data_IF_716080007332
#
_entry.id   IF_716080007332
#
_cell.length_a   1.000
_cell.length_b   1.000
_cell.length_c   1.000
_cell.angle_alpha   90.00
_cell.angle_beta   90.00
_cell.angle_gamma   90.00
#
_symmetry.space_group_name_H-M   'P 1'
#
loop_
_entity.id
_entity.type
_entity.pdbx_description
1 polymer ?
#
# COMPACT_ATOMS: atom_id res chain seq x y z
N UNK A 1 17.12 -20.37 3.00
CA UNK A 1 16.64 -19.19 2.69
C UNK A 1 15.36 -18.36 2.84
N UNK A 2 15.03 -19.35 1.96
CA UNK A 2 13.07 -18.71 1.48
C UNK A 2 12.58 -19.08 3.19
N UNK A 3 12.35 -20.69 3.74
CA UNK A 3 11.97 -20.46 5.34
C UNK A 3 12.19 -19.45 6.34
N UNK A 4 13.69 -18.76 6.37
CA UNK A 4 14.11 -17.90 7.06
C UNK A 4 13.78 -16.53 7.18
N UNK A 5 13.34 -16.29 5.79
CA UNK A 5 12.75 -14.90 5.11
C UNK A 5 11.16 -15.17 5.83
N UNK A 6 10.63 -15.95 5.66
CA UNK A 6 9.26 -16.25 6.00
C UNK A 6 9.19 -16.08 7.87
N UNK A 7 9.95 -16.91 8.48
CA UNK A 7 9.79 -16.57 9.83
C UNK A 7 10.46 -15.34 10.53
N UNK A 8 11.26 -14.88 9.21
CA UNK A 8 11.77 -13.84 9.85
C UNK A 8 10.90 -12.39 9.76
N UNK A 9 10.28 -12.89 8.57
CA UNK A 9 9.37 -11.80 8.12
C UNK A 9 7.73 -11.59 9.29
N UNK A 10 7.59 -13.26 9.48
CA UNK A 10 6.47 -13.02 10.82
C UNK A 10 6.56 -12.63 12.21
N UNK A 11 8.44 -12.81 12.62
CA UNK A 11 8.55 -12.47 13.92
C UNK A 11 8.83 -11.53 14.00
N UNK A 12 9.35 -10.87 12.84
CA UNK A 12 9.48 -9.08 12.62
C UNK A 12 10.76 -8.67 13.77
N UNK A 13 11.35 -9.38 14.41
CA UNK A 13 12.64 -9.34 15.25
C UNK A 13 13.68 -9.02 14.63
N UNK A 14 13.92 -8.91 13.39
CA UNK A 14 15.30 -8.34 12.23
C UNK A 14 14.39 -7.68 11.73
N UNK A 15 15.12 -5.91 11.62
CA UNK A 15 14.16 -5.24 10.45
C UNK A 15 14.35 -5.79 9.06
N UNK A 16 12.70 -6.09 8.50
CA UNK A 16 12.11 -6.07 7.20
C UNK A 16 13.59 -6.23 6.16
N UNK A 17 14.02 -4.96 5.68
CA UNK A 17 14.80 -4.43 4.76
C UNK A 17 16.30 -5.32 5.44
N UNK A 18 16.75 -5.67 6.48
CA UNK A 18 17.70 -6.46 6.73
C UNK A 18 17.69 -8.01 6.66
N UNK A 19 16.42 -8.49 6.77
CA UNK A 19 15.95 -9.71 6.38
C UNK A 19 16.33 -9.76 4.57
N UNK A 20 15.82 -9.22 3.90
CA UNK A 20 15.56 -9.29 2.71
C UNK A 20 17.27 -9.22 2.20
N UNK A 21 17.78 -8.23 2.35
CA UNK A 21 19.44 -8.42 2.49
C UNK A 21 20.08 -9.73 3.06
N UNK A 22 19.51 -9.74 3.85
CA UNK A 22 20.87 -11.06 4.17
C UNK A 22 20.50 -12.39 3.34
N UNK A 23 18.96 -12.35 2.99
CA UNK A 23 18.57 -13.53 2.02
C UNK A 23 18.94 -13.29 1.11
N UNK A 24 19.36 -12.17 -0.14
CA UNK A 24 19.69 -11.54 -1.28
C UNK A 24 21.69 -12.61 -1.30
N UNK A 25 22.22 -11.29 0.12
CA UNK A 25 23.41 -12.21 0.25
C UNK A 25 23.41 -13.44 0.82
N UNK A 26 22.56 -14.00 0.88
CA UNK A 26 22.79 -15.95 0.95
C UNK A 26 22.36 -16.56 0.35
N UNK A 27 21.55 -15.96 -0.97
CA UNK A 27 21.68 -16.86 -2.11
C UNK A 27 22.85 -16.51 -3.15
N UNK A 28 23.33 -15.12 -2.68
CA UNK A 28 25.15 -15.45 -3.67
C UNK A 28 25.72 -16.02 -3.05
N UNK A 29 26.24 -16.49 -1.92
CA UNK A 29 27.18 -16.46 -1.07
C UNK A 29 27.26 -18.11 -1.50
N UNK A 30 25.82 -18.52 -1.59
CA UNK A 30 25.35 -19.96 -2.02
C UNK A 30 25.36 -20.59 -3.74
N UNK A 31 25.85 -19.48 -4.56
CA UNK A 31 26.29 -19.61 -5.83
C UNK A 31 24.26 -20.01 -6.52
N UNK A 32 23.44 -19.64 -6.13
CA UNK A 32 22.04 -19.44 -6.68
C UNK A 32 22.15 -18.07 -7.14
N UNK A 33 22.90 -17.34 -7.14
CA UNK A 33 22.80 -16.13 -7.96
C UNK A 33 24.04 -15.64 -8.08
N UNK A 34 24.11 -15.04 -9.09
CA UNK A 34 25.46 -13.80 -9.41
C UNK A 34 25.03 -12.83 -8.54
N UNK A 35 26.63 -11.80 -8.08
CA UNK A 35 26.44 -10.77 -7.69
C UNK A 35 25.44 -9.89 -8.36
N UNK A 36 25.21 -9.82 -10.18
CA UNK A 36 24.44 -9.02 -10.71
C UNK A 36 22.96 -9.42 -10.99
N UNK A 37 22.72 -10.35 -10.96
CA UNK A 37 21.43 -11.18 -10.09
C UNK A 37 20.63 -10.46 -8.81
N UNK A 38 22.03 -10.85 -7.82
CA UNK A 38 22.11 -10.43 -6.60
C UNK A 38 21.15 -8.88 -6.24
N UNK A 39 22.33 -7.88 -6.96
CA UNK A 39 21.80 -6.75 -6.73
C UNK A 39 20.74 -5.40 -7.90
N UNK A 40 20.17 -6.49 -9.01
CA UNK A 40 19.41 -6.20 -9.81
C UNK A 40 18.32 -5.42 -9.52
N UNK A 41 17.76 -5.93 -8.10
CA UNK A 41 16.43 -5.74 -7.50
C UNK A 41 16.70 -4.18 -7.15
N UNK A 42 17.95 -3.49 -6.28
CA UNK A 42 18.08 -2.50 -5.87
C UNK A 42 18.13 -1.62 -6.68
N UNK A 43 18.26 -1.78 -8.26
CA UNK A 43 18.06 -0.90 -9.03
C UNK A 43 17.13 -1.18 -10.32
N UNK A 44 16.27 -1.78 -9.71
CA UNK A 44 14.91 -2.11 -10.93
C UNK A 44 14.04 -0.64 -10.70
N UNK A 45 13.65 -0.71 -12.27
CA UNK A 45 12.79 0.75 -12.51
C UNK A 45 11.94 1.01 -11.40
N UNK A 46 10.80 0.11 -10.93
CA UNK A 46 10.09 0.55 -10.18
C UNK A 46 10.77 0.91 -8.32
N UNK A 47 11.91 0.27 -8.35
CA UNK A 47 12.57 0.99 -6.71
C UNK A 47 12.54 2.61 -7.24
N UNK A 48 13.00 2.96 -8.51
CA UNK A 48 13.43 4.02 -8.98
C UNK A 48 12.53 5.19 -8.80
N UNK A 49 10.96 4.68 -9.46
CA UNK A 49 9.75 5.31 -9.35
C UNK A 49 9.54 5.27 -8.00
N UNK A 50 9.75 4.72 -7.39
CA UNK A 50 9.49 4.35 -5.47
C UNK A 50 10.19 5.38 -4.82
N UNK A 51 11.81 6.06 -5.14
CA UNK A 51 12.31 7.04 -4.40
C UNK A 51 11.82 7.74 -4.88
N UNK A 52 11.53 8.19 -6.29
CA UNK A 52 11.17 9.70 -6.67
C UNK A 52 9.84 10.04 -6.08
N UNK A 53 9.25 8.95 -5.94
CA UNK A 53 7.30 9.11 -5.58
C UNK A 53 7.81 9.45 -3.70
N UNK A 54 8.94 8.95 -3.17
CA UNK A 54 9.00 9.26 -1.61
C UNK A 54 9.27 10.84 -1.41
N UNK A 55 9.89 11.39 -2.83
CA UNK A 55 10.43 12.91 -2.37
C UNK A 55 9.08 13.93 -2.93
N UNK A 56 8.54 13.22 -3.73
CA UNK A 56 7.62 14.29 -4.78
C UNK A 56 6.14 14.07 -3.66
N UNK A 57 5.99 12.85 -2.48
CA UNK A 57 5.59 13.07 -2.11
C UNK A 57 5.56 13.64 -0.66
N UNK A 58 6.54 13.61 -0.10
CA UNK A 58 6.77 14.34 0.66
C UNK A 58 6.84 15.62 1.49
N UNK A 59 7.30 16.05 -0.36
CA UNK A 59 6.93 18.24 -0.71
C UNK A 59 5.95 18.43 -0.25
N UNK A 60 4.73 17.65 -0.27
CA UNK A 60 3.03 18.32 0.12
C UNK A 60 3.21 18.20 1.66
N UNK A 61 4.18 17.35 2.64
CA UNK A 61 3.55 17.41 3.80
C UNK A 61 4.63 18.33 4.47
N UNK A 62 6.14 18.39 3.92
CA UNK A 62 6.67 19.37 4.18
C UNK A 62 6.32 21.10 4.08
N UNK A 63 5.21 20.91 2.72
CA UNK A 63 4.77 22.46 2.87
C UNK A 63 3.42 22.36 3.66
N UNK A 64 2.89 21.81 4.40
CA UNK A 64 1.50 21.68 4.77
C UNK A 64 0.54 21.66 3.65
N UNK A 65 0.69 21.71 2.49
CA UNK A 65 0.09 21.30 1.08
C UNK A 65 -0.65 20.51 1.60
N UNK A 66 -0.61 19.10 2.23
CA UNK A 66 -1.33 18.27 2.44
C UNK A 66 -2.18 17.90 3.47
N UNK A 67 -1.73 19.20 4.91
CA UNK A 67 -3.00 20.01 6.01
C UNK A 67 -4.08 20.76 5.37
N UNK A 68 -3.74 21.51 4.41
CA UNK A 68 -4.63 22.55 3.35
C UNK A 68 -5.57 21.16 2.54
N UNK A 69 -4.78 20.50 2.50
CA UNK A 69 -6.04 19.53 1.46
C UNK A 69 -7.12 18.69 2.26
N UNK A 70 -6.48 18.33 3.30
CA UNK A 70 -7.24 17.25 4.53
C UNK A 70 -8.15 18.49 5.33
N UNK A 71 -7.83 19.67 5.26
CA UNK A 71 -8.71 20.87 6.01
C UNK A 71 -10.25 21.07 5.22
N UNK A 72 -10.14 20.90 4.15
CA UNK A 72 -11.52 21.11 3.25
C UNK A 72 -12.33 19.86 3.92
N UNK A 73 -12.16 18.89 4.65
CA UNK A 73 -12.61 18.41 5.29
C UNK A 73 -13.88 18.70 6.80
N UNK A 74 -12.95 19.89 7.10
CA UNK A 74 -14.10 20.33 7.90
C UNK A 74 -15.56 21.02 7.94
N UNK A 75 -15.69 21.72 6.48
CA UNK A 75 -16.89 21.95 5.43
C UNK A 75 -17.47 21.08 5.39
N UNK A 76 -17.24 19.63 5.70
CA UNK A 76 -18.65 18.78 5.81
C UNK A 76 -18.98 18.36 7.22
N UNK A 77 -18.23 19.32 8.10
CA UNK A 77 -18.47 18.52 9.83
C UNK A 77 -19.78 19.05 10.27
N UNK A 78 -21.59 18.87 8.96
CA UNK A 78 -22.22 19.38 9.60
C UNK A 78 -23.23 18.07 9.90
N UNK A 79 -22.58 17.03 9.80
CA UNK A 79 -23.79 15.72 9.88
C UNK A 79 -22.52 14.39 10.24
N UNK A 80 -22.18 13.85 11.44
CA UNK A 80 -21.13 12.66 11.46
C UNK A 80 -20.81 11.48 9.82
N UNK A 81 -21.95 11.09 9.47
CA UNK A 81 -21.85 9.95 8.54
C UNK A 81 -21.72 10.88 7.12
N UNK A 82 -21.70 12.37 6.94
CA UNK A 82 -21.35 13.40 5.52
C UNK A 82 -19.80 13.26 6.25
N UNK A 83 -19.34 13.98 6.85
CA UNK A 83 -17.87 13.67 7.44
C UNK A 83 -17.31 12.52 7.42
N UNK A 84 -17.75 11.37 7.76
CA UNK A 84 -17.25 10.05 7.60
C UNK A 84 -16.83 9.58 5.82
N UNK A 85 -17.81 9.80 4.85
CA UNK A 85 -17.70 10.08 3.98
C UNK A 85 -16.65 11.28 3.19
N UNK A 86 -16.60 12.45 3.79
CA UNK A 86 -15.32 13.29 3.29
C UNK A 86 -14.32 12.87 3.52
N UNK A 87 -13.96 12.27 4.88
CA UNK A 87 -12.45 11.36 5.43
C UNK A 87 -12.28 10.67 4.70
N UNK A 88 -12.99 9.87 4.56
CA UNK A 88 -12.89 8.42 3.32
C UNK A 88 -12.80 8.97 1.64
N UNK A 89 -13.31 9.58 1.49
CA UNK A 89 -13.26 10.28 -0.04
C UNK A 89 -11.68 10.97 -0.11
N UNK A 90 -11.36 11.97 0.77
CA UNK A 90 -10.10 13.06 1.01
C UNK A 90 -8.90 12.04 0.83
N UNK A 91 -9.40 10.77 1.99
CA UNK A 91 -8.00 10.31 2.47
C UNK A 91 -7.88 9.22 1.20
N UNK A 92 -8.95 8.23 0.70
CA UNK A 92 -8.55 7.46 -0.11
C UNK A 92 -7.95 7.91 -1.17
N UNK A 93 -8.34 8.93 -1.74
CA UNK A 93 -8.13 9.79 -3.24
C UNK A 93 -6.38 9.95 -2.97
N UNK A 94 -6.04 10.70 -1.93
CA UNK A 94 -4.67 11.29 -1.11
C UNK A 94 -4.16 10.29 -0.96
N UNK A 95 -4.37 8.86 -0.40
CA UNK A 95 -3.41 7.52 -0.76
C UNK A 95 -3.13 7.01 -1.52
N UNK A 96 -4.08 7.10 -2.87
CA UNK A 96 -3.86 6.84 -4.34
C UNK A 96 -2.78 7.52 -4.81
N UNK A 97 -2.29 8.05 -3.99
CA UNK A 97 -0.91 8.97 -5.06
C UNK A 97 0.43 9.43 -3.86
N UNK A 98 -0.09 9.09 -2.79
CA UNK A 98 0.88 9.47 -1.12
C UNK A 98 0.89 8.14 -0.73
N UNK A 99 1.63 8.19 0.78
CA UNK A 99 1.51 6.74 1.02
C UNK A 99 0.32 6.50 2.22
N UNK A 100 0.16 5.46 2.69
CA UNK A 100 -1.36 5.00 3.31
C UNK A 100 -0.44 6.36 4.81
N UNK A 101 0.71 5.31 5.33
CA UNK A 101 1.31 5.98 6.43
C UNK A 101 1.21 7.51 6.37
N UNK A 102 1.63 8.01 5.31
CA UNK A 102 2.43 9.81 5.17
C UNK A 102 0.70 10.52 5.29
N UNK A 103 -0.04 9.80 4.56
CA UNK A 103 -1.52 10.22 4.43
C UNK A 103 -2.14 10.41 5.56
N UNK A 104 -2.48 9.25 6.78
CA UNK A 104 -2.90 8.97 8.02
C UNK A 104 -2.10 9.63 9.14
N UNK A 105 -0.87 9.84 8.71
CA UNK A 105 -0.13 10.91 9.66
C UNK A 105 -0.35 12.22 10.12
N UNK A 106 -0.87 12.82 8.89
CA UNK A 106 -0.74 13.93 8.20
C UNK A 106 -2.81 14.12 8.47
N UNK A 107 -3.53 13.59 8.54
CA UNK A 107 -4.94 13.63 8.63
C UNK A 107 -5.14 13.43 9.67
N UNK A 108 -4.84 12.24 10.75
CA UNK A 108 -5.13 12.04 12.16
C UNK A 108 -5.24 13.36 13.33
N UNK A 109 -4.08 13.91 13.16
CA UNK A 109 -4.45 15.59 14.12
C UNK A 109 -5.54 16.35 13.53
N UNK A 110 -5.84 16.68 11.76
CA UNK A 110 -6.51 17.45 11.34
C UNK A 110 -8.01 17.00 11.94
N UNK A 111 -8.49 15.27 11.64
CA UNK A 111 -9.59 15.08 12.16
C UNK A 111 -9.68 14.94 13.00
N UNK A 112 -8.76 14.64 14.54
CA UNK A 112 -8.50 15.28 15.72
C UNK A 112 -9.56 16.02 16.35
N UNK A 113 -8.75 17.43 15.85
CA UNK A 113 -9.36 19.10 16.04
C UNK A 113 -10.80 18.53 15.30
N UNK A 114 -11.14 18.26 14.07
CA UNK A 114 -12.69 18.64 13.62
C UNK A 114 -13.33 17.84 14.66
N UNK A 115 -13.08 16.15 15.15
CA UNK A 115 -13.83 15.38 16.10
C UNK A 115 -14.15 16.47 17.31
N UNK A 116 -13.18 16.86 17.84
CA UNK A 116 -13.13 17.71 19.10
C UNK A 116 -14.13 19.01 19.01
N UNK A 117 -13.68 19.65 18.10
CA UNK A 117 -14.63 21.21 17.68
C UNK A 117 -16.22 21.00 17.11
N UNK A 118 -16.69 19.62 16.36
CA UNK A 118 -18.18 19.02 16.32
C UNK A 118 -18.78 18.33 17.54
N UNK A 119 -18.00 17.89 18.45
CA UNK A 119 -18.60 17.26 19.20
C UNK A 119 -18.83 15.30 18.91
N UNK A 120 -18.23 14.96 18.19
CA UNK A 120 -17.72 13.71 17.43
C UNK A 120 -16.91 13.11 17.73
N UNK A 121 -16.94 11.87 18.57
CA UNK A 121 -15.96 10.78 19.08
C UNK A 121 -14.77 10.94 17.92
N UNK A 122 -13.45 10.61 18.30
CA UNK A 122 -12.29 10.14 17.42
C UNK A 122 -12.62 9.08 17.27
N UNK A 123 -12.73 8.11 17.82
CA UNK A 123 -12.40 6.89 17.69
C UNK A 123 -13.81 6.22 16.55
N UNK A 124 -15.05 7.19 16.43
CA UNK A 124 -16.06 6.88 14.69
C UNK A 124 -15.39 7.51 13.60
N UNK A 125 -14.36 8.66 14.13
CA UNK A 125 -13.58 9.18 12.88
C UNK A 125 -12.26 8.25 12.29
N UNK A 126 -11.52 8.23 13.47
CA UNK A 126 -10.42 7.18 13.17
C UNK A 126 -10.07 6.05 12.29
N UNK A 127 -10.76 5.48 12.88
CA UNK A 127 -10.79 4.03 11.99
C UNK A 127 -11.16 4.50 10.32
N UNK A 128 -12.20 5.11 10.27
CA UNK A 128 -12.58 5.02 8.96
C UNK A 128 -11.70 6.04 7.95
N UNK A 129 -10.80 6.45 8.83
CA UNK A 129 -9.51 7.25 8.09
C UNK A 129 -8.69 6.15 7.91
N UNK A 130 -8.26 5.48 8.25
CA UNK A 130 -7.11 4.77 8.29
C UNK A 130 -7.55 3.46 7.54
N UNK A 131 -8.44 2.96 7.67
CA UNK A 131 -8.87 1.82 6.19
C UNK A 131 -9.16 2.81 5.08
N UNK A 132 -9.65 3.66 5.22
CA UNK A 132 -9.61 4.54 3.93
C UNK A 132 -8.18 4.67 3.11
N UNK A 133 -7.10 5.21 3.91
CA UNK A 133 -5.51 4.96 3.61
C UNK A 133 -5.47 3.73 2.69
N UNK A 134 -5.77 2.61 3.81
CA UNK A 134 -5.28 1.15 3.01
C UNK A 134 -6.02 1.13 1.44
N UNK A 135 -7.83 1.20 1.60
CA UNK A 135 -8.28 0.92 0.58
C UNK A 135 -7.50 2.11 -0.57
N UNK A 136 -7.45 3.19 -0.54
CA UNK A 136 -7.32 4.00 -1.47
C UNK A 136 -5.63 3.91 -2.26
N UNK A 137 -4.98 3.17 -1.67
CA UNK A 137 -3.48 2.63 -1.48
C UNK A 137 -3.28 1.52 -2.89
N UNK A 138 -4.71 1.11 -3.06
CA UNK A 138 -5.21 0.38 -4.46
C UNK A 138 -6.03 1.13 -5.44
N UNK A 139 -5.98 2.32 -5.42
CA UNK A 139 -5.87 2.85 -7.12
C UNK A 139 -5.07 3.57 -7.63
N UNK A 140 -3.63 3.16 -7.18
CA UNK A 140 -2.89 3.65 -8.65
C UNK A 140 -1.40 1.95 -7.91
N UNK A 141 -0.96 2.18 -9.26
CA UNK A 141 0.74 1.43 -8.65
C UNK A 141 1.46 2.32 -7.97
N UNK A 142 1.50 3.52 -7.42
CA UNK A 142 2.03 4.22 -6.91
C UNK A 142 1.69 4.50 -5.02
N UNK A 143 0.14 3.92 -5.33
CA UNK A 143 -0.44 4.02 -3.59
C UNK A 143 -0.01 3.38 -2.46
N UNK A 144 0.27 2.53 -2.73
CA UNK A 144 1.67 1.26 -1.98
C UNK A 144 2.61 0.75 -2.46
N UNK A 145 3.63 0.62 -1.83
CA UNK A 145 5.02 -0.05 -2.41
C UNK A 145 5.00 -1.35 -2.52
N UNK A 146 3.90 -2.65 -2.29
CA UNK A 146 3.50 -4.05 -2.52
C UNK A 146 2.78 -3.59 -3.92
N UNK A 147 2.11 -2.63 -4.57
CA UNK A 147 1.67 -2.53 -5.85
C UNK A 147 2.83 -2.82 -6.95
N UNK A 148 3.84 -1.80 -6.54
CA UNK A 148 4.49 -2.04 -7.47
C UNK A 148 5.55 -3.21 -7.57
N UNK A 149 5.58 -4.11 -6.73
CA UNK A 149 5.87 -5.55 -6.66
C UNK A 149 5.06 -6.68 -7.56
N UNK A 150 3.81 -6.51 -7.82
CA UNK A 150 2.66 -6.97 -8.55
C UNK A 150 3.28 -6.80 -9.44
N UNK A 151 3.25 -5.59 -9.91
CA UNK A 151 3.62 -4.60 -11.40
C UNK A 151 5.13 -5.07 -12.02
N UNK A 152 6.21 -4.97 -11.45
CA UNK A 152 7.14 -5.85 -11.83
C UNK A 152 7.33 -7.45 -11.84
N UNK A 153 6.61 -7.85 -11.77
CA UNK A 153 6.02 -9.67 -11.10
C UNK A 153 5.67 -9.40 -12.11
N UNK A 154 4.55 -9.07 -13.22
CA UNK A 154 4.26 -8.92 -14.44
C UNK A 154 4.55 -8.52 -15.77
N UNK A 155 5.61 -7.49 -15.38
CA UNK A 155 6.66 -7.18 -16.45
C UNK A 155 7.47 -7.95 -16.36
N UNK A 156 8.07 -8.38 -15.82
CA UNK A 156 8.95 -9.80 -15.92
C UNK A 156 9.05 -10.57 -16.97
N UNK A 157 7.39 -10.91 -16.27
CA UNK A 157 6.98 -11.82 -17.42
C UNK A 157 6.16 -11.50 -19.16
N UNK A 158 6.80 -10.08 -19.25
CA UNK A 158 6.35 -9.78 -20.28
C UNK A 158 4.72 -9.13 -20.68
N UNK A 159 4.57 -8.78 -19.81
CA UNK A 159 2.61 -8.57 -19.66
C UNK A 159 2.77 -6.98 -19.32
N UNK A 160 1.85 -6.40 -20.03
CA UNK A 160 1.40 -4.94 -19.51
C UNK A 160 0.69 -4.49 -18.63
N UNK A 161 1.24 -3.16 -18.65
CA UNK A 161 0.83 -2.99 -16.99
C UNK A 161 0.27 -1.28 -17.35
N UNK A 162 -0.27 -0.80 -16.45
CA UNK A 162 -0.97 0.65 -16.50
C UNK A 162 -1.04 1.13 -15.17
N UNK A 163 -0.53 2.49 -15.45
CA UNK A 163 -0.59 3.41 -13.85
C UNK A 163 -1.73 3.31 -12.74
N UNK A 164 -2.79 2.39 -13.85
CA UNK A 164 -4.21 2.70 -13.01
C UNK A 164 -4.55 1.19 -12.79
N UNK A 165 -4.13 -0.26 -13.09
CA UNK A 165 -4.08 -1.18 -13.12
C UNK A 165 -5.05 -1.98 -12.01
N UNK A 166 -4.86 -1.08 -10.68
CA UNK A 166 -5.38 -1.66 -9.52
C UNK A 166 -7.04 -0.83 -9.29
N UNK A 167 -6.87 0.05 -9.77
CA UNK A 167 -8.22 0.94 -10.15
C UNK A 167 -9.70 0.10 -10.05
N UNK A 168 -9.83 -0.42 -11.58
CA UNK A 168 -10.86 -0.98 -11.83
C UNK A 168 -11.58 -1.73 -10.48
N UNK A 169 -10.48 -2.26 -9.55
CA UNK A 169 -10.81 -3.08 -7.85
C UNK A 169 -10.60 -2.01 -6.93
N UNK A 170 -9.98 -1.04 -7.00
CA UNK A 170 -9.62 -0.32 -5.44
C UNK A 170 -10.77 1.05 -5.30
N UNK A 171 -11.57 0.97 -7.11
CA UNK A 171 -12.06 1.78 -7.11
C UNK A 171 -13.76 1.79 -6.10
N UNK A 172 -14.06 0.50 -6.73
CA UNK A 172 -15.04 -0.25 -6.28
C UNK A 172 -14.82 -0.85 -4.53
N UNK A 173 -13.77 -0.84 -4.28
CA UNK A 173 -13.18 -1.50 -2.83
C UNK A 173 -13.76 0.35 -1.83
N UNK A 174 -13.20 1.26 -2.30
CA UNK A 174 -12.99 2.57 -1.80
C UNK A 174 -14.61 2.34 -1.39
N UNK A 175 -15.42 2.78 -2.12
CA UNK A 175 -16.54 3.04 -2.64
C UNK A 175 -17.59 2.26 -1.74
N UNK A 176 -17.48 0.55 -1.52
CA UNK A 176 -17.91 -0.60 -0.88
C UNK A 176 -17.47 0.09 0.65
N UNK A 177 -16.48 0.66 0.83
CA UNK A 177 -15.91 0.50 1.84
C UNK A 177 -16.51 1.68 2.91
N UNK A 178 -17.09 2.89 1.75
CA UNK A 178 -17.93 4.05 2.57
C UNK A 178 -18.86 3.82 2.62
N UNK A 179 -19.43 2.83 1.99
CA UNK A 179 -20.94 2.37 2.06
C UNK A 179 -20.99 1.50 3.46
N UNK A 180 -19.98 0.88 3.84
CA UNK A 180 -20.17 -0.31 4.64
C UNK A 180 -19.98 -0.04 6.40
N UNK A 181 -19.20 1.59 6.21
CA UNK A 181 -18.72 2.39 7.53
C UNK A 181 -20.19 3.21 7.66
N UNK A 182 -20.76 3.37 6.33
CA UNK A 182 -22.05 4.34 6.60
C UNK A 182 -23.71 3.76 7.34
N UNK A 183 -23.31 2.23 6.94
CA UNK A 183 -24.57 1.25 7.23
C UNK A 183 -23.94 0.77 8.33
N UNK A 184 -22.85 0.35 8.40
CA UNK A 184 -22.88 -0.82 9.73
C UNK A 184 -21.73 -0.62 10.25
N UNK A 185 -20.50 -0.34 9.87
CA UNK A 185 -19.23 0.24 10.49
C UNK A 185 -19.18 0.97 11.48
N UNK A 186 -19.83 1.95 11.65
CA UNK A 186 -20.12 2.67 12.38
C UNK A 186 -20.83 2.74 13.66
N UNK A 187 -21.44 1.56 13.97
CA UNK A 187 -21.84 0.86 14.81
C UNK A 187 -21.12 0.30 15.59
N UNK A 188 -20.32 -0.62 14.47
CA UNK A 188 -19.29 -1.38 15.57
C UNK A 188 -17.92 -0.87 16.17
N UNK A 189 -17.94 0.85 15.95
CA UNK A 189 -17.02 1.33 16.44
C UNK A 189 -17.75 1.57 17.94
N UNK A 190 -16.45 1.91 18.67
CA UNK A 190 -16.59 2.54 20.30
C UNK A 190 -16.89 3.70 20.05
N UNK A 191 -18.03 3.91 20.97
CA UNK A 191 -18.00 5.43 21.02
C UNK A 191 -17.52 6.10 22.33
N UNK A 192 -16.44 6.44 22.34
CA UNK A 192 -15.14 6.99 23.02
C UNK A 192 -15.05 8.29 23.22
N UNK A 193 -15.43 9.43 23.84
CA UNK A 193 -15.19 10.53 24.30
C UNK A 193 -13.52 10.53 24.81
N UNK A 194 -12.56 9.70 24.04
CA UNK A 194 -11.17 9.48 24.38
C UNK A 194 -10.30 11.63 24.68
N UNK A 195 -10.59 11.73 25.73
CA UNK A 195 -9.77 12.69 26.22
C UNK A 195 -8.52 12.42 26.60
N UNK A 196 -7.59 12.18 25.57
CA UNK A 196 -6.23 11.73 25.87
C UNK A 196 -5.34 13.24 26.28
N UNK A 197 -4.73 13.34 27.37
CA UNK A 197 -3.69 14.19 27.60
C UNK A 197 -2.42 14.45 26.89
N UNK A 198 -2.26 12.89 26.08
CA UNK A 198 -1.61 13.15 24.76
C UNK A 198 -2.32 13.23 23.29
N UNK A 199 -2.68 14.67 22.95
CA UNK A 199 -2.95 15.16 22.10
C UNK A 199 -1.86 14.78 21.21
N UNK A 200 -2.37 14.12 19.57
CA UNK A 200 -0.67 14.08 18.85
C UNK A 200 -0.36 15.69 18.58
N UNK A 201 1.02 15.60 18.80
CA UNK A 201 2.24 16.31 19.06
C UNK A 201 1.65 17.70 17.92
N UNK A 202 1.55 18.82 18.32
CA UNK A 202 1.30 19.69 17.46
C UNK A 202 1.63 19.84 16.04
N UNK A 203 0.49 19.58 15.09
CA UNK A 203 0.90 20.04 13.64
C UNK A 203 1.60 21.11 13.45
N UNK A 204 2.74 20.36 13.01
CA UNK A 204 4.09 21.55 12.45
C UNK A 204 3.40 22.81 11.58
N UNK A 205 3.61 24.15 12.65
CA UNK A 205 3.13 25.39 12.54
C UNK A 205 3.64 25.48 10.73
N UNK A 206 2.66 25.80 9.57
CA UNK A 206 3.30 25.57 8.33
C UNK A 206 2.73 27.27 8.08
N UNK A 207 2.49 28.41 9.12
CA UNK A 207 1.87 29.48 8.72
C UNK A 207 3.34 30.30 8.02
N UNK A 208 4.65 30.17 8.55
CA UNK A 208 5.87 30.56 7.61
C UNK A 208 6.15 30.45 6.48
N UNK A 209 5.16 29.25 5.95
CA UNK A 209 5.50 28.09 4.36
C UNK A 209 5.02 28.65 3.26
N UNK A 210 5.99 29.62 2.87
CA UNK A 210 5.60 30.65 1.67
C UNK A 210 4.71 29.58 0.41
N UNK A 211 3.54 30.48 0.02
CA UNK A 211 2.29 29.94 -0.23
C UNK A 211 2.48 29.39 -1.99
N UNK A 212 3.54 29.73 -2.16
CA UNK A 212 4.47 29.50 -3.43
C UNK A 212 4.56 27.82 -3.68
N UNK A 213 5.44 28.06 -2.62
CA UNK A 213 5.98 26.09 -2.23
C UNK A 213 4.95 25.22 -2.01
N UNK A 214 3.82 25.51 -1.70
CA UNK A 214 2.40 24.96 -1.50
C UNK A 214 2.36 24.39 -2.54
N UNK A 215 1.75 25.64 -3.27
CA UNK A 215 1.25 25.78 -4.65
C UNK A 215 2.06 24.63 -6.25
N UNK A 216 3.23 25.16 -5.36
CA UNK A 216 4.05 24.35 -6.08
C UNK A 216 4.70 22.58 -6.24
N UNK A 217 4.55 22.47 -4.79
CA UNK A 217 4.58 20.77 -4.66
C UNK A 217 3.38 20.24 -4.75
N UNK A 218 2.54 20.94 -4.99
CA UNK A 218 0.91 20.29 -5.40
C UNK A 218 0.81 20.29 -7.23
N UNK A 219 0.97 21.18 -8.19
CA UNK A 219 1.61 21.58 -8.87
C UNK A 219 2.28 20.33 -9.79
N UNK A 220 3.54 20.20 -8.85
CA UNK A 220 4.55 19.13 -9.97
C UNK A 220 3.93 17.70 -9.51
N UNK A 221 3.44 17.12 -8.25
CA UNK A 221 2.53 16.27 -7.75
C UNK A 221 1.71 15.91 -9.34
N UNK A 222 0.34 16.94 -9.41
CA UNK A 222 -0.13 16.59 -10.58
C UNK A 222 0.52 16.49 -11.70
N UNK A 223 1.66 17.31 -12.26
CA UNK A 223 2.45 17.22 -13.59
C UNK A 223 2.97 15.91 -13.85
N UNK A 224 3.79 15.05 -12.50
CA UNK A 224 4.19 13.97 -12.53
C UNK A 224 3.51 12.76 -12.47
N UNK A 225 2.29 13.04 -11.93
CA UNK A 225 0.95 12.12 -12.11
C UNK A 225 0.42 12.16 -13.64
N UNK A 226 -0.05 13.00 -14.33
CA UNK A 226 -0.43 13.43 -15.68
C UNK A 226 0.70 12.89 -16.51
N UNK A 227 1.99 13.27 -16.25
CA UNK A 227 3.59 12.63 -17.11
C UNK A 227 3.41 11.20 -16.95
N UNK A 228 2.81 10.26 -15.90
CA UNK A 228 2.78 8.76 -15.69
C UNK A 228 1.51 8.17 -16.47
N UNK A 229 0.45 8.83 -16.57
CA UNK A 229 -0.98 8.89 -16.95
C UNK A 229 -0.91 8.68 -18.70
N UNK A 230 0.05 9.67 -18.96
CA UNK A 230 0.08 9.90 -20.48
C UNK A 230 1.64 9.44 -21.00
N UNK A 231 2.46 8.74 -20.41
CA UNK A 231 3.50 7.88 -20.45
C UNK A 231 3.51 7.85 -22.19
N UNK A 232 2.65 6.60 -22.78
CA UNK A 232 2.40 6.43 -23.91
C UNK A 232 2.39 7.37 -24.96
N UNK A 233 2.06 8.53 -24.62
CA UNK A 233 1.82 10.10 -25.55
C UNK A 233 3.26 10.93 -25.61
N UNK A 234 3.66 11.44 -24.22
CA UNK A 234 4.74 11.86 -23.91
C UNK A 234 6.02 11.39 -24.23
N UNK A 235 5.81 9.68 -23.96
CA UNK A 235 7.53 8.93 -24.56
C UNK A 235 8.06 9.01 -23.11
N UNK A 236 7.78 9.49 -21.99
CA UNK A 236 8.74 9.92 -20.89
C UNK A 236 8.28 8.74 -19.89
N UNK A 237 9.14 7.53 -20.02
CA UNK A 237 8.87 6.66 -18.48
C UNK A 237 8.52 6.96 -17.46
N UNK A 238 7.84 6.16 -16.17
CA UNK A 238 6.84 6.91 -15.19
C UNK A 238 8.15 7.46 -14.39
N UNK A 239 9.57 6.19 -14.17
CA UNK A 239 10.54 6.15 -12.73
C UNK A 239 10.85 8.14 -13.67
N UNK A 240 11.92 7.85 -14.87
CA UNK A 240 11.95 9.33 -15.17
C UNK A 240 11.04 10.51 -14.80
N UNK A 241 9.81 10.49 -15.20
CA UNK A 241 8.78 11.14 -14.59
C UNK A 241 8.88 11.80 -13.04
N UNK A 242 8.91 10.49 -11.88
CA UNK A 242 9.00 10.81 -10.73
C UNK A 242 10.34 11.27 -10.28
N UNK A 243 11.67 10.67 -10.93
CA UNK A 243 12.70 11.72 -11.03
C UNK A 243 12.79 13.30 -11.43
N UNK A 244 12.13 13.22 -11.92
CA UNK A 244 12.23 14.74 -12.77
C UNK A 244 11.19 15.43 -11.54
N UNK A 245 10.37 15.29 -11.26
CA UNK A 245 9.50 15.98 -10.37
C UNK A 245 10.39 16.26 -9.03
N UNK A 246 11.03 15.19 -8.26
CA UNK A 246 11.85 15.54 -7.48
C UNK A 246 12.70 16.40 -7.28
N UNK A 247 13.44 16.21 -8.53
CA UNK A 247 15.24 16.90 -8.79
C UNK A 247 14.18 18.90 -8.80
N UNK A 248 13.13 18.55 -9.55
CA UNK A 248 12.81 19.88 -9.69
C UNK A 248 12.03 20.44 -8.32
N UNK A 249 11.84 19.97 -7.53
CA UNK A 249 11.33 20.39 -6.20
C UNK A 249 12.66 20.94 -5.14
N UNK A 250 13.62 20.14 -5.58
CA UNK A 250 14.70 20.29 -5.25
C UNK A 250 15.09 21.42 -5.27
N UNK A 251 15.51 21.61 -7.03
CA UNK A 251 16.12 22.86 -7.45
C UNK A 251 15.36 24.11 -7.36
N UNK A 252 13.92 24.00 -7.45
CA UNK A 252 13.55 24.91 -7.22
C UNK A 252 13.16 25.74 -5.43
N UNK A 253 13.70 24.80 -4.43
CA UNK A 253 14.25 25.09 -3.21
C UNK A 253 12.78 25.73 -2.55
N UNK A 254 11.85 24.06 -2.91
CA UNK A 254 10.44 23.61 -2.15
C UNK A 254 10.63 22.78 -0.87
N UNK A 255 11.53 21.82 -1.20
CA UNK A 255 12.20 21.03 -0.13
C UNK A 255 14.15 21.21 -0.03
N UNK A 256 14.46 21.06 0.41
CA UNK A 256 15.96 20.79 1.01
C UNK A 256 16.38 19.56 0.30
N UNK A 257 17.51 19.43 -0.31
CA UNK A 257 18.24 17.99 -0.22
C UNK A 257 18.23 17.13 0.57
N UNK A 258 18.21 17.54 2.20
CA UNK A 258 18.18 16.92 3.46
C UNK A 258 17.12 16.63 3.58
N UNK A 259 15.95 16.71 3.27
CA UNK A 259 14.64 16.49 3.62
C UNK A 259 14.35 15.64 2.26
N UNK A 260 14.50 15.72 1.10
CA UNK A 260 14.66 15.06 0.22
C UNK A 260 15.54 13.43 0.16
N UNK A 261 16.29 13.41 0.88
CA UNK A 261 17.02 12.26 0.76
C UNK A 261 16.30 11.19 2.39
N UNK A 262 16.07 12.62 3.41
CA UNK A 262 15.52 11.69 4.15
C UNK A 262 14.22 11.23 4.09
N UNK A 263 13.07 11.60 3.32
CA UNK A 263 11.74 11.15 2.76
C UNK A 263 11.67 9.81 2.17
N UNK A 264 13.13 8.95 1.33
CA UNK A 264 13.50 7.37 0.95
C UNK A 264 13.36 6.98 1.99
N UNK A 265 12.38 5.86 2.02
CA UNK A 265 12.19 4.39 3.12
C UNK A 265 13.07 3.39 2.74
N UNK A 266 14.11 3.97 3.01
CA UNK A 266 15.30 2.68 2.65
C UNK A 266 15.02 1.20 3.24
N UNK A 267 13.97 0.94 4.03
CA UNK A 267 13.52 0.27 4.32
C UNK A 267 12.63 -0.66 3.69
N UNK A 268 11.89 0.38 2.78
CA UNK A 268 11.34 -0.67 1.56
C UNK A 268 12.22 -0.28 0.71
N UNK A 269 13.31 0.19 0.00
CA UNK A 269 14.05 -0.35 -1.21
C UNK A 269 14.66 -1.25 -0.54
N UNK A 270 15.60 -1.64 -0.14
CA UNK A 270 15.61 -2.90 0.50
C UNK A 270 15.18 -4.05 0.49
N UNK A 271 14.13 -3.96 1.20
CA UNK A 271 12.98 -5.17 0.84
C UNK A 271 12.60 -5.46 -0.26
N UNK A 272 12.35 -4.15 -1.01
CA UNK A 272 11.68 -4.46 -2.15
C UNK A 272 13.33 -5.37 -3.07
N UNK A 273 14.02 -4.74 -3.29
CA UNK A 273 15.18 -5.19 -3.89
C UNK A 273 15.90 -6.73 -3.53
N UNK A 274 15.65 -6.78 -2.14
CA UNK A 274 16.41 -8.54 -1.81
C UNK A 274 14.45 -9.59 -1.81
N UNK A 275 13.63 -9.11 -2.01
CA UNK A 275 12.78 -9.68 -2.56
C UNK A 275 12.89 -9.58 -3.76
N UNK A 276 13.07 -9.07 -4.96
CA UNK A 276 13.37 -9.51 -6.07
C UNK A 276 14.37 -10.63 -6.38
N UNK A 277 15.02 -10.33 -5.51
CA UNK A 277 16.20 -11.38 -5.71
C UNK A 277 16.01 -12.93 -4.96
N UNK A 278 14.86 -12.90 -4.39
CA UNK A 278 14.46 -13.95 -3.70
C UNK A 278 13.62 -14.76 -5.07
N UNK A 279 12.72 -14.18 -5.52
CA UNK A 279 11.77 -14.45 -6.77
C UNK A 279 12.84 -14.81 -7.45
N UNK A 280 13.66 -14.26 -7.87
CA UNK A 280 14.85 -14.35 -9.17
C UNK A 280 15.30 -16.00 -8.82
N UNK A 281 15.51 -16.28 -7.50
CA UNK A 281 16.23 -17.50 -6.90
C UNK A 281 15.29 -18.99 -6.50
N UNK A 282 13.85 -18.41 -6.33
CA UNK A 282 12.68 -19.60 -6.66
C UNK A 282 12.54 -19.38 -8.35
N UNK A 283 12.40 -19.01 -9.16
CA UNK A 283 12.24 -19.66 -10.65
C UNK A 283 13.95 -19.62 -11.08
N UNK A 284 15.06 -19.51 -10.80
CA UNK A 284 16.31 -19.90 -11.10
C UNK A 284 16.52 -21.66 -10.71
N UNK A 285 16.01 -21.74 -9.79
CA UNK A 285 16.16 -23.51 -8.68
C UNK A 285 15.27 -23.84 -9.21
N UNK A 286 13.86 -23.30 -9.30
CA UNK A 286 12.23 -24.65 -9.59
C UNK A 286 11.49 -24.74 -8.22
N UNK A 287 12.60 -23.83 -6.83
CA UNK A 287 11.71 -24.08 -5.85
C UNK A 287 10.79 -23.15 -5.95
N UNK A 288 10.39 -22.04 -6.85
CA UNK A 288 8.54 -22.00 -6.99
C UNK A 288 7.76 -23.09 -7.55
N UNK A 289 7.91 -23.57 -8.45
CA UNK A 289 6.98 -24.47 -9.24
C UNK A 289 7.15 -25.61 -8.27
N UNK A 290 8.03 -26.34 -7.32
CA UNK A 290 8.00 -27.10 -6.18
C UNK A 290 7.19 -26.64 -5.25
N UNK A 291 7.14 -25.82 -5.07
CA UNK A 291 6.06 -25.34 -3.66
C UNK A 291 4.48 -25.50 -4.18
N UNK A 292 4.47 -24.66 -5.22
CA UNK A 292 3.27 -24.55 -6.61
C UNK A 292 2.55 -25.89 -6.69
N UNK A 293 3.49 -27.03 -6.84
CA UNK A 293 2.66 -28.08 -7.67
C UNK A 293 2.16 -29.00 -5.94
N UNK A 294 2.74 -28.73 -4.92
CA UNK A 294 2.59 -29.16 -4.06
C UNK A 294 1.15 -28.61 -2.87
N UNK A 295 0.81 -27.14 -3.66
CA UNK A 295 -0.21 -26.68 -2.66
C UNK A 295 -1.07 -26.76 -3.85
N UNK A 296 -1.09 -26.87 -4.95
CA UNK A 296 -2.14 -27.67 -6.31
C UNK A 296 -2.39 -29.54 -5.96
N UNK A 297 -1.17 -29.57 -5.34
CA UNK A 297 -1.82 -31.37 -4.80
C UNK A 297 -2.75 -30.87 -3.88
N UNK A 298 -2.53 -30.15 -3.10
CA UNK A 298 -3.65 -30.20 -1.63
C UNK A 298 -4.87 -29.57 -1.72
N UNK A 299 -5.07 -28.76 -2.84
CA UNK A 299 -6.10 -28.32 -3.57
C UNK A 299 -6.71 -29.77 -4.31
N UNK A 300 -6.20 -30.92 -4.74
CA UNK A 300 -6.64 -31.69 -5.56
C UNK A 300 -6.42 -31.79 -6.87
N UNK A 301 -6.75 -32.87 -7.20
CA UNK A 301 -6.01 -33.19 -8.55
C UNK A 301 -6.05 -32.02 -10.11
N UNK A 302 -7.34 -31.42 -9.66
CA UNK A 302 -7.45 -30.04 -10.51
C UNK A 302 -8.18 -28.98 -9.95
N UNK A 303 -7.38 -28.01 -9.19
CA UNK A 303 -7.75 -27.27 -8.79
C UNK A 303 -8.26 -26.27 -10.17
N UNK A 304 -9.90 -25.88 -9.80
CA UNK A 304 -10.23 -24.64 -10.86
C UNK A 304 -9.52 -22.93 -10.62
N UNK A 305 -9.02 -22.40 -11.43
CA UNK A 305 -8.25 -21.09 -10.77
C UNK A 305 -8.96 -19.89 -10.20
N UNK A 306 -10.41 -19.96 -9.47
CA UNK A 306 -11.00 -19.64 -8.85
C UNK A 306 -10.76 -20.28 -7.65
N UNK A 307 -10.44 -21.49 -7.08
CA UNK A 307 -10.37 -21.64 -5.84
C UNK A 307 -8.70 -21.62 -5.79
N UNK A 308 -7.98 -21.44 -6.66
CA UNK A 308 -6.37 -20.69 -6.46
C UNK A 308 -6.69 -19.26 -6.45
N UNK A 309 -7.43 -18.48 -6.55
CA UNK A 309 -7.92 -17.26 -6.32
C UNK A 309 -8.43 -16.79 -4.64
N UNK A 310 -9.24 -17.86 -4.63
CA UNK A 310 -9.44 -17.83 -3.05
C UNK A 310 -8.91 -18.28 -2.16
N UNK A 311 -7.49 -19.40 -2.60
CA UNK A 311 -6.73 -19.97 -1.47
C UNK A 311 -5.53 -18.64 -1.45
N UNK A 312 -5.26 -18.05 -2.56
CA UNK A 312 -4.12 -17.23 -2.47
C UNK A 312 -4.77 -15.61 -1.61
N UNK A 313 -5.36 -15.23 -1.95
CA UNK A 313 -6.09 -13.75 -1.42
C UNK A 313 -6.82 -14.27 0.73
N UNK A 314 -6.85 -15.09 0.50
CA UNK A 314 -6.91 -15.77 2.24
C UNK A 314 -5.82 -15.74 2.79
N UNK A 315 -4.72 -16.75 1.92
CA UNK A 315 -3.82 -16.64 2.62
C UNK A 315 -3.10 -15.23 3.20
N UNK A 316 -2.45 -14.95 2.06
CA UNK A 316 -2.06 -13.36 2.11
C UNK A 316 -2.67 -12.12 2.85
N UNK A 317 -4.23 -12.35 3.02
CA UNK A 317 -5.20 -11.58 3.58
C UNK A 317 -4.92 -11.76 5.33
N UNK A 318 -4.27 -13.03 5.73
CA UNK A 318 -4.10 -13.81 6.94
C UNK A 318 -3.14 -13.31 7.10
N UNK A 319 -1.87 -13.17 6.49
CA UNK A 319 -0.28 -13.38 6.72
C UNK A 319 -0.71 -11.65 6.94
N UNK A 320 -0.77 -10.80 5.98
CA UNK A 320 -1.02 -8.81 6.14
C UNK A 320 -1.41 -8.45 7.62
N UNK A 321 -2.79 -9.22 7.99
CA UNK A 321 -3.18 -8.80 9.54
C UNK A 321 -1.73 -9.06 10.58
N UNK A 322 -0.82 -9.83 10.20
CA UNK A 322 0.10 -10.52 11.28
C UNK A 322 1.53 -9.45 11.18
N UNK A 323 1.70 -9.21 9.50
CA UNK A 323 3.31 -8.78 8.87
C UNK A 323 2.76 -7.57 8.37
N UNK A 324 3.93 -6.54 8.00
CA UNK A 324 3.88 -5.42 7.60
C UNK A 324 3.02 -5.97 5.59
N UNK A 325 2.25 -4.62 5.01
CA UNK A 325 1.77 -5.37 3.94
C UNK A 325 2.51 -5.69 3.13
N UNK A 326 3.59 -4.56 2.61
CA UNK A 326 4.51 -4.59 1.99
C UNK A 326 5.65 -6.53 1.92
N UNK A 327 5.96 -6.32 3.35
CA UNK A 327 6.63 -7.69 3.45
C UNK A 327 6.21 -8.93 2.98
N UNK A 328 4.19 -8.94 3.26
CA UNK A 328 3.69 -9.90 2.86
C UNK A 328 3.64 -9.90 1.48
N UNK A 329 3.52 -8.80 0.64
CA UNK A 329 3.36 -8.55 -0.88
C UNK A 329 4.68 -8.90 -1.54
N UNK A 330 5.15 -9.36 -0.87
CA UNK A 330 7.32 -9.37 -1.25
C UNK A 330 7.51 -11.03 -0.95
N UNK A 331 6.53 -11.63 -0.52
CA UNK A 331 6.35 -12.83 -0.07
C UNK A 331 5.53 -13.44 -1.07
N UNK A 332 4.40 -12.93 -0.83
CA UNK A 332 3.36 -13.58 -1.68
C UNK A 332 3.20 -13.40 -3.47
N UNK A 333 3.99 -12.58 -4.30
CA UNK A 333 3.59 -12.03 -5.07
C UNK A 333 4.71 -13.35 -6.22
N UNK A 334 5.64 -13.80 -5.65
CA UNK A 334 6.60 -14.53 -6.61
C UNK A 334 5.40 -16.01 -6.29
N UNK A 335 5.02 -16.48 -5.47
CA UNK A 335 4.59 -17.67 -4.89
C UNK A 335 3.16 -17.95 -6.11
N UNK A 336 2.25 -16.70 -5.56
CA UNK A 336 1.67 -16.41 -6.46
C UNK A 336 1.83 -16.60 -7.73
N UNK A 337 2.69 -16.43 -8.94
CA UNK A 337 2.90 -16.24 -10.12
C UNK A 337 3.23 -17.65 -10.30
N UNK A 338 4.07 -18.51 -9.55
CA UNK A 338 4.21 -19.55 -9.61
C UNK A 338 3.57 -20.74 -9.55
N UNK A 339 2.13 -20.22 -9.29
CA UNK A 339 0.88 -20.96 -8.95
C UNK A 339 0.20 -20.94 -9.94
N UNK A 340 0.17 -19.55 -10.83
CA UNK A 340 -0.72 -19.17 -11.54
C UNK A 340 0.16 -20.02 -13.10
N UNK A 341 1.22 -20.32 -13.26
CA UNK A 341 2.04 -20.51 -13.92
C UNK A 341 1.67 -22.02 -13.91
N UNK A 342 1.97 -22.94 -13.24
CA UNK A 342 1.78 -24.43 -12.71
C UNK A 342 0.21 -25.02 -12.87
N UNK A 343 -0.92 -24.22 -13.15
CA UNK A 343 -2.16 -24.06 -13.70
C UNK A 343 -2.40 -23.59 -15.16
N UNK A 344 -1.16 -23.26 -16.15
CA UNK A 344 -1.23 -22.69 -16.87
C UNK A 344 -2.38 -21.62 -17.13
N UNK A 345 -3.23 -20.89 -15.93
CA UNK A 345 -3.62 -19.64 -16.07
C UNK A 345 -2.93 -18.17 -16.07
N UNK A 346 -3.31 -16.99 -16.60
CA UNK A 346 -2.91 -15.65 -16.91
C UNK A 346 -2.93 -15.27 -15.08
N UNK A 347 -0.95 -15.23 -15.27
CA UNK A 347 -1.30 -14.63 -13.81
C UNK A 347 -1.44 -13.01 -12.99
N UNK A 348 -2.00 -12.31 -14.12
CA UNK A 348 -2.29 -11.54 -13.61
C UNK A 348 -3.60 -11.13 -12.81
N UNK A 349 -4.82 -11.83 -12.67
CA UNK A 349 -5.81 -11.87 -11.56
C UNK A 349 -5.15 -12.31 -10.51
N UNK A 350 -4.23 -13.16 -10.11
CA UNK A 350 -3.68 -13.71 -9.10
C UNK A 350 -3.15 -13.09 -8.42
N UNK A 351 -2.21 -12.31 -8.88
CA UNK A 351 -0.92 -11.25 -9.05
C UNK A 351 -2.09 -10.14 -8.39
N UNK A 352 -3.04 -9.98 -8.61
CA UNK A 352 -3.35 -8.53 -8.79
C UNK A 352 -4.33 -8.76 -7.02
N UNK A 353 -4.76 -10.02 -7.39
CA UNK A 353 -5.68 -10.50 -5.85
C UNK A 353 -4.53 -10.53 -4.84
N UNK A 354 -3.49 -10.87 -4.96
CA UNK A 354 -2.02 -10.87 -3.66
C UNK A 354 -1.91 -9.59 -3.42
N UNK A 355 -1.64 -8.54 -4.08
CA UNK A 355 -1.25 -7.53 -3.84
C UNK A 355 -2.79 -6.87 -3.48
N UNK A 356 -3.76 -6.77 -3.62
CA UNK A 356 -5.32 -6.71 -2.88
C UNK A 356 -5.04 -6.95 -1.69
N UNK A 357 -5.20 -8.05 -1.18
CA UNK A 357 -5.34 -8.79 -0.12
C UNK A 357 -3.95 -8.63 0.70
N UNK A 358 -3.03 -8.42 0.21
CA UNK A 358 -1.96 -7.61 1.16
C UNK A 358 -1.47 -6.42 2.17
N UNK A 359 -3.01 -5.76 1.02
CA UNK A 359 -2.98 -4.40 1.25
C UNK A 359 -4.27 -4.25 2.79
N UNK A 360 -5.02 -5.90 2.96
CA UNK A 360 -6.20 -5.46 4.07
C UNK A 360 -6.10 -5.84 5.23
N UNK A 361 -5.28 -5.50 5.45
CA UNK A 361 -4.85 -5.26 7.03
C UNK A 361 -5.73 -4.39 8.15
N UNK A 362 -7.22 -4.46 7.95
CA UNK A 362 -8.00 -3.79 8.57
C UNK A 362 -8.47 -4.71 10.13
N UNK A 363 -8.29 -6.20 10.14
CA UNK A 363 -8.50 -6.85 11.39
C UNK A 363 -7.60 -6.87 12.40
N UNK A 364 -6.45 -5.84 12.35
CA UNK A 364 -5.50 -6.24 13.56
C UNK A 364 -5.14 -4.45 13.28
N UNK A 365 -4.76 -4.05 15.10
CA UNK A 365 -3.71 -2.64 15.10
C UNK A 365 -2.32 -2.80 14.58
N UNK A 366 -1.65 -3.64 14.17
CA UNK A 366 -0.08 -4.39 13.71
C UNK A 366 -0.22 -4.38 11.99
N UNK A 367 -0.89 -5.10 11.63
CA UNK A 367 -0.79 -5.06 10.24
C UNK A 367 -0.08 -3.69 9.26
N UNK A 368 -0.51 -3.00 9.77
CA UNK A 368 -0.44 -1.62 9.03
C UNK A 368 -0.02 -0.27 10.01
N UNK A 369 1.08 0.46 9.87
CA UNK A 369 1.54 1.50 10.73
C UNK A 369 0.14 2.85 10.71
N UNK A 370 -0.23 2.78 10.27
CA UNK A 370 -1.70 4.00 10.12
C UNK A 370 -2.34 3.41 10.99
N UNK A 371 -2.69 2.15 11.16
CA UNK A 371 -3.44 1.72 12.03
C UNK A 371 -3.24 1.94 13.42
N UNK A 372 -1.56 1.25 14.16
CA UNK A 372 -0.79 1.63 15.05
C UNK A 372 -0.94 2.96 15.37
N UNK A 373 -0.84 3.79 14.80
CA UNK A 373 -1.08 5.95 15.14
C UNK A 373 -2.52 5.97 16.02
N UNK A 374 -3.87 5.37 15.64
CA UNK A 374 -5.00 5.56 16.05
C UNK A 374 -4.94 4.86 17.26
N UNK A 375 -4.22 3.78 17.44
CA UNK A 375 -4.50 2.82 18.99
C UNK A 375 -4.84 3.43 20.54
N UNK A 376 -3.97 4.61 20.55
CA UNK A 376 -4.32 5.39 21.67
C UNK A 376 -4.94 6.73 21.41
N UNK A 377 -4.78 7.28 20.55
CA UNK A 377 -5.86 8.59 19.69
C UNK A 377 -7.30 8.29 20.05
N UNK A 378 -7.72 7.02 19.44
CA UNK A 378 -9.26 6.36 19.26
C UNK A 378 -9.62 5.76 20.54
N UNK A 379 -8.58 5.28 21.32
CA UNK A 379 -9.02 4.09 22.14
C UNK A 379 -9.35 3.07 21.80
N UNK A 380 -8.99 2.65 20.84
CA UNK A 380 -9.35 1.57 19.99
C UNK A 380 -8.25 -0.33 20.84
N UNK A 381 -9.11 -0.89 21.31
CA UNK A 381 -8.57 -2.42 21.44
C UNK A 381 -8.25 -3.30 20.33
N UNK A 382 -8.00 -3.88 20.53
CA UNK A 382 -7.72 -5.61 19.61
C UNK A 382 -9.07 -5.64 18.86
N UNK A 383 -9.80 -6.47 19.60
CA UNK A 383 -11.37 -6.54 19.24
C UNK A 383 -11.87 -5.56 18.63
N UNK A 384 -11.91 -4.42 18.78
CA UNK A 384 -12.61 -2.95 17.49
C UNK A 384 -11.73 -3.04 16.35
N UNK A 385 -10.76 -3.48 16.44
CA UNK A 385 -9.92 -3.74 14.43
C UNK A 385 -10.78 -5.48 14.11
N UNK A 386 -11.22 -6.37 14.44
CA UNK A 386 -11.79 -7.43 14.79
C UNK A 386 -12.92 -7.38 14.08
N UNK A 387 -13.57 -6.36 14.87
CA UNK A 387 -15.38 -5.97 14.67
C UNK A 387 -15.27 -5.46 13.38
N UNK A 388 -14.74 -4.10 13.33
CA UNK A 388 -14.84 -3.46 11.75
C UNK A 388 -14.70 -3.67 11.31
N UNK A 389 -13.13 -4.54 11.25
CA UNK A 389 -12.01 -4.94 9.67
C UNK A 389 -12.62 -6.23 9.53
N UNK A 390 -12.63 -6.93 9.90
CA UNK A 390 -13.43 -8.79 8.95
C UNK A 390 -14.43 -8.75 8.17
N UNK A 391 -15.64 -7.68 8.55
CA UNK A 391 -16.66 -7.57 7.26
C UNK A 391 -16.12 -6.67 6.34
N UNK A 392 -14.86 -5.87 6.47
CA UNK A 392 -14.52 -5.36 5.51
C UNK A 392 -13.42 -6.01 4.16
N UNK A 393 -12.86 -7.20 5.67
CA UNK A 393 -12.18 -7.62 4.30
C UNK A 393 -12.85 -8.38 3.61
N UNK A 394 -14.19 -9.20 4.34
CA UNK A 394 -15.04 -10.15 3.33
C UNK A 394 -15.80 -8.98 2.42
N UNK A 395 -15.63 -7.71 2.26
CA UNK A 395 -16.54 -7.24 1.37
C UNK A 395 -15.29 -7.27 0.06
N UNK A 396 -13.88 -6.78 0.73
CA UNK A 396 -12.74 -6.54 -0.48
C UNK A 396 -12.57 -8.20 -1.17
N UNK A 397 -12.93 -9.15 -0.05
CA UNK A 397 -12.76 -11.05 -0.44
C UNK A 397 -14.05 -10.90 -2.08
N UNK A 398 -15.17 -10.79 -1.30
CA UNK A 398 -16.21 -10.77 -2.62
C UNK A 398 -16.40 -10.21 -3.87
N UNK A 399 -15.31 -8.41 -3.56
CA UNK A 399 -15.42 -8.06 -4.83
C UNK A 399 -13.76 -8.66 -5.68
N UNK A 400 -12.88 -9.29 -5.34
CA UNK A 400 -11.95 -9.57 -6.16
C UNK A 400 -12.06 -10.82 -6.20
N UNK A 401 -12.98 -11.50 -5.79
CA UNK A 401 -13.97 -13.19 -6.49
C UNK A 401 -14.51 -12.71 -7.62
N UNK A 402 -15.75 -11.65 -7.82
CA UNK A 402 -16.15 -11.56 -9.16
C UNK A 402 -15.50 -10.87 -9.98
N UNK A 403 -14.98 -9.49 -9.28
CA UNK A 403 -14.56 -8.29 -10.54
C UNK A 403 -13.17 -9.16 -11.12
N UNK A 404 -11.91 -9.86 -10.60
CA UNK A 404 -10.91 -10.17 -10.77
C UNK A 404 -10.85 -11.68 -12.54
N UNK A 405 -11.80 -12.17 -12.12
CA UNK A 405 -12.26 -13.36 -13.60
C UNK A 405 -12.69 -12.43 -14.71
N UNK A 406 -13.37 -11.56 -14.28
CA UNK A 406 -14.51 -10.92 -15.30
C UNK A 406 -13.50 -9.76 -15.62
N UNK A 407 -12.40 -9.27 -15.32
CA UNK A 407 -11.42 -8.20 -15.90
C UNK A 407 -10.54 -8.98 -16.34
N UNK A 408 -9.39 -10.08 -15.85
CA UNK A 408 -8.89 -11.33 -16.17
C UNK A 408 -9.10 -12.38 -16.23
N UNK A 409 -9.25 -13.19 -17.44
CA UNK A 409 -9.37 -14.06 -17.57
C UNK A 409 -8.47 -15.03 -17.43
N UNK A 410 -8.82 -16.25 -16.54
CA UNK A 410 -7.53 -17.11 -16.42
C UNK A 410 -6.73 -17.75 -17.79
N UNK A 411 -7.89 -17.64 -18.76
CA UNK A 411 -7.76 -18.54 -20.03
C UNK A 411 -8.40 -17.30 -21.10
N UNK A 412 -7.46 -16.13 -21.61
CA UNK A 412 -7.97 -15.98 -22.40
C UNK A 412 -8.21 -16.35 -23.96
#
# INVERSE_FOLDING_TARGET
LLLFAVVSFILEKIPLGLTATIVALGLNLTNVLTVKETFAGYVNSNVILCVGMFVVGQALFETGMANKIGGIVTKFAKSEKILIIAIMLIVGIMSGFLSNTGTAAVLIPVVCGIADESGYSRSRLLMPLVFAAALGGNLSIIGAPGNLMGVNALEELGLSTSFFMYAPIGIPMLICGIIYFIVIGCRLLPDKKVITEDAPEQTKDFSNVPKWKQAMSLIVLILVILAMIFEDKIGIKIQVSACLGAVILVLAGVISEKEALKSIDLKVVLLFGGSLALASALEKTGAGTLIADKIVGIMGSNPSPIVLLLVIFVVTCVLTNFMSNTATTALMVPIAVSLAESLNADPRAVVIATVIAGSCAYATPIGMPANTMVVGVGGYKFKDYVKSGLPLILVSFVLCMILLPILYPFYP
#
